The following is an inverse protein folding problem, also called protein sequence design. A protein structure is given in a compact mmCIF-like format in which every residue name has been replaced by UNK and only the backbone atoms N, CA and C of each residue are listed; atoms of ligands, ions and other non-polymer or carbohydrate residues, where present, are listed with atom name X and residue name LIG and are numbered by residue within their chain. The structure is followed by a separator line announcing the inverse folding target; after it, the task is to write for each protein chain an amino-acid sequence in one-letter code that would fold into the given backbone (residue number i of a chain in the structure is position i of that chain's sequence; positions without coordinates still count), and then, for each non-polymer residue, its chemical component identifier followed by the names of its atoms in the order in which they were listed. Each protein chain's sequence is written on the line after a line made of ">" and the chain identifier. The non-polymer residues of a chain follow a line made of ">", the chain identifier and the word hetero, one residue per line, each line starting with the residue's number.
data_IF_190330496051
#
_entry.id   IF_190330496051
#
_cell.length_a   1.000
_cell.length_b   1.000
_cell.length_c   1.000
_cell.angle_alpha   90.00
_cell.angle_beta   90.00
_cell.angle_gamma   90.00
#
_symmetry.space_group_name_H-M   'P 1'
#
loop_
_entity.id
_entity.type
_entity.pdbx_description
1 polymer ?
#
# COMPACT_ATOMS: atom_id res chain seq x y z
N UNK A 1 -41.22 -22.24 -26.17
CA UNK A 1 -41.32 -22.27 -24.46
C UNK A 1 -39.92 -22.13 -24.29
N UNK A 2 -39.58 -21.08 -24.08
CA UNK A 2 -37.95 -20.76 -24.10
C UNK A 2 -37.99 -20.35 -22.60
N UNK A 3 -37.27 -20.95 -21.95
CA UNK A 3 -37.14 -21.07 -19.87
C UNK A 3 -35.91 -20.25 -20.00
N UNK A 4 -35.72 -18.95 -19.77
CA UNK A 4 -35.02 -18.07 -19.60
C UNK A 4 -34.40 -18.32 -17.72
N UNK A 5 -32.83 -18.74 -17.91
CA UNK A 5 -32.39 -18.80 -16.63
C UNK A 5 -32.79 -17.68 -15.37
N UNK A 6 -33.76 -17.95 -14.17
CA UNK A 6 -33.52 -17.08 -13.34
C UNK A 6 -32.40 -16.74 -13.10
N UNK A 7 -31.80 -15.61 -13.00
CA UNK A 7 -30.65 -14.91 -12.14
C UNK A 7 -30.69 -15.38 -10.42
N UNK A 8 -30.40 -16.17 -10.00
CA UNK A 8 -30.73 -16.20 -8.23
C UNK A 8 -29.89 -14.78 -8.18
N UNK A 9 -30.75 -13.74 -7.54
CA UNK A 9 -29.52 -12.88 -6.79
C UNK A 9 -29.06 -13.36 -5.85
N UNK A 10 -27.72 -13.46 -5.88
CA UNK A 10 -26.84 -14.01 -4.53
C UNK A 10 -26.96 -12.91 -3.55
N UNK A 11 -28.08 -13.65 -2.21
CA UNK A 11 -28.31 -13.00 -1.53
C UNK A 11 -26.64 -11.89 -0.72
N UNK A 12 -27.19 -10.80 -0.77
CA UNK A 12 -26.14 -10.39 -0.61
C UNK A 12 -25.25 -10.25 1.15
N UNK A 13 -24.56 -10.96 1.18
CA UNK A 13 -23.65 -11.00 2.99
C UNK A 13 -23.82 -10.04 3.50
N UNK A 14 -24.65 -10.03 4.50
CA UNK A 14 -24.28 -8.81 5.45
C UNK A 14 -23.43 -8.47 6.59
N UNK A 15 -22.44 -7.73 7.28
CA UNK A 15 -21.97 -8.09 8.33
C UNK A 15 -21.62 -7.04 8.93
N UNK A 16 -22.27 -6.64 10.03
CA UNK A 16 -22.05 -5.86 11.56
C UNK A 16 -20.84 -5.90 12.04
N UNK A 17 -20.50 -4.88 12.06
CA UNK A 17 -19.20 -4.17 12.72
C UNK A 17 -19.66 -3.81 14.20
N UNK A 18 -19.62 -4.16 15.40
CA UNK A 18 -20.41 -3.85 16.78
C UNK A 18 -19.42 -2.98 17.54
N UNK A 19 -19.96 -1.75 17.72
CA UNK A 19 -19.07 -0.90 19.00
C UNK A 19 -17.36 -0.65 18.53
N UNK A 20 -17.28 0.22 17.36
CA UNK A 20 -16.07 0.35 17.02
C UNK A 20 -15.72 1.80 17.09
N UNK A 21 -14.52 2.10 17.14
CA UNK A 21 -14.26 3.10 18.48
C UNK A 21 -13.70 4.00 16.58
N UNK A 22 -13.81 5.34 16.24
CA UNK A 22 -13.24 5.94 15.24
C UNK A 22 -12.31 7.14 16.04
N UNK A 23 -11.59 7.76 15.28
CA UNK A 23 -10.66 8.55 15.49
C UNK A 23 -10.85 10.04 15.77
N UNK A 24 -11.80 10.36 15.88
CA UNK A 24 -12.55 11.67 16.23
C UNK A 24 -13.49 10.86 17.38
N UNK A 25 -13.24 10.23 18.52
CA UNK A 25 -13.58 9.65 19.70
C UNK A 25 -15.07 8.90 19.37
N UNK A 26 -15.86 9.16 18.53
CA UNK A 26 -17.06 8.23 18.18
C UNK A 26 -17.06 7.23 18.40
N UNK A 27 -18.42 6.09 19.01
CA UNK A 27 -17.97 4.83 18.91
C UNK A 27 -19.29 4.31 18.45
N UNK A 28 -19.55 3.48 17.20
CA UNK A 28 -20.06 3.16 16.02
C UNK A 28 -20.66 1.53 15.87
N UNK A 29 -21.91 1.31 15.37
CA UNK A 29 -21.66 0.33 14.74
C UNK A 29 -21.87 0.70 12.98
N UNK A 30 -21.14 -0.29 12.36
CA UNK A 30 -21.41 -0.07 10.95
C UNK A 30 -21.72 -1.49 10.22
N UNK A 31 -22.63 -1.41 9.62
CA UNK A 31 -23.00 -2.51 8.81
C UNK A 31 -22.67 -2.17 7.53
N UNK A 32 -22.10 -3.45 7.02
CA UNK A 32 -21.62 -3.82 5.68
C UNK A 32 -22.76 -4.27 4.91
N UNK A 33 -22.67 -4.07 3.53
CA UNK A 33 -23.62 -5.32 2.06
C UNK A 33 -22.78 -5.02 0.96
N UNK A 34 -22.04 -6.18 0.82
CA UNK A 34 -21.07 -6.59 -0.20
C UNK A 34 -20.21 -5.76 -0.16
N UNK A 35 -19.80 -4.90 -1.14
CA UNK A 35 -18.12 -4.33 -1.23
C UNK A 35 -18.27 -2.81 -0.51
N UNK A 36 -19.22 -2.30 -0.13
CA UNK A 36 -19.75 -1.00 0.42
C UNK A 36 -20.19 -0.87 1.98
N UNK A 37 -19.91 0.31 2.91
CA UNK A 37 -20.22 0.30 3.81
C UNK A 37 -21.76 0.80 3.48
N UNK A 38 -22.89 0.14 3.82
CA UNK A 38 -24.39 0.45 3.96
C UNK A 38 -24.77 1.59 5.13
N UNK A 39 -24.54 1.59 6.13
CA UNK A 39 -24.67 2.63 7.35
C UNK A 39 -24.00 2.20 8.34
N UNK A 40 -23.65 3.66 8.72
CA UNK A 40 -23.08 3.87 10.61
C UNK A 40 -23.94 4.56 11.54
N UNK A 41 -24.14 3.76 12.78
CA UNK A 41 -24.86 3.98 13.34
C UNK A 41 -24.56 4.70 14.82
N UNK A 42 -24.87 5.04 15.63
CA UNK A 42 -24.50 4.82 17.05
C UNK A 42 -24.25 3.87 17.51
N UNK A 43 -23.49 3.22 18.48
CA UNK A 43 -23.06 2.03 19.05
C UNK A 43 -24.16 1.13 19.35
N UNK A 44 -24.94 -0.08 19.03
CA UNK A 44 -26.04 -0.60 19.41
C UNK A 44 -27.10 -0.32 18.65
N UNK A 45 -27.18 0.93 17.74
CA UNK A 45 -28.63 1.37 16.98
C UNK A 45 -29.14 0.57 15.68
N UNK A 46 -27.72 -0.23 15.17
CA UNK A 46 -27.85 -1.26 14.16
C UNK A 46 -28.39 -2.32 14.57
N UNK A 47 -28.24 -2.33 15.38
CA UNK A 47 -28.56 -4.16 16.32
C UNK A 47 -29.89 -4.52 15.81
N UNK A 48 -30.44 -3.35 16.27
CA UNK A 48 -32.32 -3.20 16.65
C UNK A 48 -32.79 -3.24 15.34
N UNK A 49 -32.80 -3.16 14.25
CA UNK A 49 -32.94 -3.22 13.03
C UNK A 49 -32.82 -4.17 11.58
N UNK A 50 -32.64 -5.72 12.45
CA UNK A 50 -32.26 -6.60 11.92
C UNK A 50 -33.78 -7.25 11.82
N UNK A 51 -34.82 -7.44 10.41
CA UNK A 51 -35.76 -8.02 10.77
C UNK A 51 -35.75 -9.47 10.83
N UNK A 52 -36.94 -10.09 11.86
CA UNK A 52 -36.35 -11.82 12.37
C UNK A 52 -36.79 -12.53 11.19
N UNK A 53 -35.89 -12.76 10.83
CA UNK A 53 -36.21 -14.01 9.41
C UNK A 53 -34.81 -13.82 8.36
N UNK A 54 -34.43 -12.83 8.45
CA UNK A 54 -32.79 -12.50 7.46
C UNK A 54 -31.96 -13.44 7.94
N UNK A 55 -31.57 -14.42 7.49
CA UNK A 55 -30.54 -14.81 7.62
C UNK A 55 -29.35 -14.50 8.44
N UNK A 56 -29.05 -14.64 9.48
CA UNK A 56 -28.29 -13.93 10.43
C UNK A 56 -26.59 -13.55 9.83
N UNK A 57 -26.62 -11.98 9.66
CA UNK A 57 -25.75 -11.37 9.76
C UNK A 57 -24.75 -11.43 10.00
N UNK A 58 -23.46 -11.81 10.22
CA UNK A 58 -22.23 -12.35 10.61
C UNK A 58 -21.80 -10.68 11.92
N UNK A 59 -21.76 -11.47 12.82
CA UNK A 59 -21.42 -9.86 13.72
C UNK A 59 -20.32 -10.21 14.18
N UNK A 60 -19.22 -9.08 14.41
CA UNK A 60 -17.58 -8.65 15.25
C UNK A 60 -17.84 -8.06 15.97
N UNK A 61 -17.72 -8.21 17.33
CA UNK A 61 -17.66 -7.21 18.31
C UNK A 61 -16.15 -6.51 18.03
N UNK A 62 -15.82 -5.59 17.76
CA UNK A 62 -14.71 -4.32 18.08
C UNK A 62 -14.96 -3.50 19.11
N UNK A 63 -15.51 -3.64 19.98
CA UNK A 63 -14.77 -3.34 21.47
C UNK A 63 -13.73 -3.43 21.43
N UNK A 64 -13.18 -1.67 21.87
CA UNK A 64 -11.56 -2.16 21.89
C UNK A 64 -10.58 -1.76 21.29
N UNK A 65 -11.57 -1.94 19.83
CA UNK A 65 -10.81 -1.33 18.18
C UNK A 65 -10.75 -0.29 17.66
N UNK A 66 -9.62 0.37 17.58
CA UNK A 66 -9.93 1.52 16.64
C UNK A 66 -10.10 0.90 15.47
N UNK A 67 -11.23 1.78 14.49
CA UNK A 67 -11.90 1.15 13.06
C UNK A 67 -10.94 2.32 12.10
N UNK A 68 -10.43 2.20 10.83
CA UNK A 68 -9.98 2.88 9.84
C UNK A 68 -10.38 2.52 8.73
N UNK A 69 -9.97 3.50 7.28
CA UNK A 69 -9.89 3.25 6.59
C UNK A 69 -8.43 2.23 6.26
N UNK A 70 -8.83 0.88 5.49
CA UNK A 70 -7.48 0.22 5.13
C UNK A 70 -6.52 0.61 4.51
N UNK A 71 -5.13 0.45 4.78
CA UNK A 71 -3.94 0.85 4.12
C UNK A 71 -4.00 0.34 2.45
N UNK A 72 -3.24 1.34 1.90
CA UNK A 72 -2.67 0.79 0.48
C UNK A 72 -0.89 0.46 1.05
N UNK A 73 -0.48 -0.94 -0.21
CA UNK A 73 1.01 -0.41 -0.30
C UNK A 73 0.97 0.10 -1.52
N UNK A 74 1.78 1.17 -1.40
CA UNK A 74 2.23 1.85 -2.73
C UNK A 74 3.16 1.63 -3.51
N UNK A 75 4.44 0.97 -2.83
CA UNK A 75 5.61 0.61 -3.46
C UNK A 75 6.12 -0.61 -2.92
N UNK A 76 5.70 -1.53 -3.68
CA UNK A 76 6.06 -2.66 -2.88
C UNK A 76 7.16 -3.84 -4.16
N UNK A 77 7.85 -4.69 -3.60
CA UNK A 77 8.54 -5.50 -4.83
C UNK A 77 8.58 -7.26 -4.29
N UNK A 78 7.44 -7.88 -4.96
CA UNK A 78 6.94 -8.80 -4.49
C UNK A 78 7.65 -9.84 -5.12
N UNK A 79 8.43 -9.68 -6.76
CA UNK A 79 8.67 -10.59 -7.11
C UNK A 79 10.73 -10.62 -6.63
N UNK A 80 10.89 -9.84 -4.99
CA UNK A 80 12.02 -9.93 -4.73
C UNK A 80 11.67 -10.51 -2.88
N UNK A 81 11.00 -10.26 -2.77
CA UNK A 81 10.24 -10.30 -1.82
C UNK A 81 10.45 -12.20 -1.32
N UNK A 82 11.07 -11.87 0.34
CA UNK A 82 11.42 -13.36 1.07
C UNK A 82 12.71 -13.65 0.53
N UNK A 83 13.12 -13.07 0.33
CA UNK A 83 15.13 -13.87 -0.57
C UNK A 83 16.11 -12.95 0.31
N UNK A 84 15.69 -12.30 1.57
CA UNK A 84 16.97 -12.35 2.18
C UNK A 84 17.69 -13.66 2.84
N UNK A 85 17.33 -14.88 2.60
CA UNK A 85 17.74 -15.59 2.89
C UNK A 85 18.94 -16.47 1.82
N UNK A 86 18.97 -16.06 1.37
CA UNK A 86 20.15 -15.98 0.00
C UNK A 86 19.55 -15.77 -1.75
N UNK A 87 19.74 -16.21 -2.54
CA UNK A 87 19.21 -15.68 -4.06
C UNK A 87 18.56 -16.72 -4.07
N UNK A 88 17.60 -15.84 -4.97
CA UNK A 88 16.24 -17.35 -5.14
C UNK A 88 16.47 -17.94 -6.31
N UNK A 89 15.54 -19.05 -6.33
CA UNK A 89 15.85 -19.75 -7.78
C UNK A 89 15.79 -19.72 -8.62
N UNK A 90 14.59 -18.16 -8.67
CA UNK A 90 13.88 -17.51 -9.94
C UNK A 90 13.42 -18.28 -10.72
N UNK A 91 12.58 -19.37 -11.01
CA UNK A 91 11.79 -20.30 -11.63
C UNK A 91 10.43 -19.35 -11.63
N UNK A 92 9.81 -19.52 -12.01
CA UNK A 92 8.09 -18.85 -12.14
C UNK A 92 7.25 -19.79 -10.82
N UNK A 93 7.88 -20.54 -10.28
CA UNK A 93 6.91 -21.14 -9.13
C UNK A 93 7.38 -20.38 -8.58
N UNK A 94 8.62 -20.47 -8.01
CA UNK A 94 9.13 -19.94 -6.74
C UNK A 94 9.39 -18.37 -6.70
N UNK A 95 9.00 -17.36 -7.56
CA UNK A 95 8.61 -16.03 -7.57
C UNK A 95 7.07 -16.09 -7.58
N UNK A 96 6.37 -16.83 -7.81
CA UNK A 96 4.60 -16.91 -7.73
C UNK A 96 4.29 -17.40 -6.72
N UNK A 97 5.27 -18.34 -5.38
CA UNK A 97 4.83 -18.90 -4.02
C UNK A 97 5.32 -17.51 -3.25
N UNK A 98 6.36 -16.97 -3.54
CA UNK A 98 7.36 -15.79 -2.74
C UNK A 98 6.30 -14.62 -2.93
N UNK A 99 5.50 -14.22 -4.05
CA UNK A 99 4.76 -13.07 -4.10
C UNK A 99 3.63 -13.32 -3.80
N UNK A 100 2.75 -14.32 -3.66
CA UNK A 100 2.07 -14.88 -3.22
C UNK A 100 1.69 -14.72 -1.44
N UNK A 101 2.53 -15.34 -0.90
CA UNK A 101 3.29 -15.08 0.73
C UNK A 101 3.59 -13.80 0.92
N UNK A 102 4.60 -13.10 0.18
CA UNK A 102 4.46 -11.60 0.25
C UNK A 102 3.50 -10.32 0.26
N UNK A 103 2.52 -11.17 -0.67
CA UNK A 103 0.98 -10.59 -0.59
C UNK A 103 0.28 -10.62 0.67
N UNK A 104 0.33 -11.66 0.85
CA UNK A 104 -0.80 -12.17 2.37
C UNK A 104 -0.30 -11.72 2.89
N UNK A 105 1.15 -11.44 3.98
CA UNK A 105 1.86 -11.06 4.66
C UNK A 105 1.77 -9.67 4.62
N UNK A 106 1.76 -8.72 3.54
CA UNK A 106 1.07 -7.55 3.48
C UNK A 106 -0.71 -7.33 3.89
N UNK A 107 -1.03 -7.85 3.47
CA UNK A 107 -3.06 -8.19 3.53
C UNK A 107 -2.48 -8.32 5.46
N UNK A 108 -2.10 -9.22 5.89
CA UNK A 108 -2.06 -9.18 7.78
C UNK A 108 -1.62 -8.35 8.29
N UNK A 109 -0.84 -7.39 7.48
CA UNK A 109 -0.61 -5.89 8.08
C UNK A 109 -1.56 -5.09 7.97
N UNK A 110 -2.52 -5.08 6.87
CA UNK A 110 -3.43 -4.16 6.68
C UNK A 110 -3.87 -3.88 5.29
N UNK A 111 -2.89 -3.66 4.13
CA UNK A 111 -2.83 -3.51 3.04
C UNK A 111 -4.08 -4.20 2.07
N UNK A 112 -4.77 -3.51 2.04
CA UNK A 112 -6.22 -4.37 0.66
C UNK A 112 -5.92 -4.12 -0.54
N UNK A 113 -4.45 -3.43 -0.46
CA UNK A 113 -4.10 -3.39 -2.31
C UNK A 113 -2.70 -3.07 -2.30
N UNK A 114 -2.25 -3.83 -3.32
CA UNK A 114 -0.58 -3.41 -3.04
C UNK A 114 0.00 -2.94 -5.02
N UNK A 115 0.48 -2.26 -4.44
CA UNK A 115 1.26 -2.05 -5.97
C UNK A 115 2.65 -2.37 -5.92
N UNK A 116 3.08 -3.56 -6.47
CA UNK A 116 4.63 -4.00 -6.90
C UNK A 116 4.81 -3.74 -8.43
N UNK A 117 5.98 -3.19 -8.01
CA UNK A 117 7.08 -3.14 -8.91
C UNK A 117 7.92 -4.14 -9.76
N UNK A 118 7.90 -5.05 -10.33
CA UNK A 118 8.03 -6.30 -10.91
C UNK A 118 9.08 -6.10 -11.95
N UNK A 119 10.75 -6.42 -12.06
CA UNK A 119 11.74 -6.54 -13.19
C UNK A 119 11.67 -7.16 -14.20
N UNK A 120 11.43 -6.45 -14.83
CA UNK A 120 11.95 -6.97 -16.43
C UNK A 120 13.01 -7.24 -17.26
N UNK A 121 13.29 -8.03 -18.02
CA UNK A 121 14.61 -7.76 -19.26
C UNK A 121 15.69 -8.69 -18.30
N UNK A 122 16.63 -8.89 -18.64
CA UNK A 122 17.90 -8.93 -18.47
C UNK A 122 17.39 -10.82 -19.13
N UNK A 123 17.85 -11.78 -18.59
CA UNK A 123 18.01 -13.48 -18.62
C UNK A 123 16.82 -13.93 -18.16
N UNK A 124 15.84 -13.15 -16.83
CA UNK A 124 14.68 -13.76 -16.78
C UNK A 124 13.55 -13.11 -17.81
N UNK A 125 13.92 -12.27 -18.87
CA UNK A 125 12.63 -11.62 -19.73
C UNK A 125 11.42 -11.80 -18.66
N UNK A 126 10.39 -12.10 -18.87
CA UNK A 126 9.42 -11.54 -18.42
C UNK A 126 8.42 -12.41 -17.62
N UNK A 127 9.53 -13.71 -16.71
CA UNK A 127 9.26 -14.76 -15.96
C UNK A 127 8.88 -13.75 -14.79
N UNK A 128 9.34 -13.00 -14.32
CA UNK A 128 8.95 -12.66 -12.87
C UNK A 128 7.63 -11.64 -12.89
N UNK A 129 7.41 -11.36 -14.14
CA UNK A 129 6.18 -10.70 -14.56
C UNK A 129 5.00 -11.68 -14.36
N UNK A 130 4.71 -12.31 -15.10
CA UNK A 130 4.54 -13.72 -15.13
C UNK A 130 3.88 -14.00 -13.75
N UNK A 131 5.10 -14.59 -12.71
CA UNK A 131 4.63 -15.60 -12.25
C UNK A 131 3.82 -14.18 -10.91
N UNK A 132 3.99 -13.14 -10.99
CA UNK A 132 3.17 -12.14 -9.98
C UNK A 132 1.76 -11.68 -10.50
N UNK A 133 1.72 -11.88 -11.82
CA UNK A 133 0.42 -11.90 -12.16
C UNK A 133 -0.80 -13.33 -12.40
N UNK A 134 0.36 -14.15 -12.27
CA UNK A 134 -0.77 -15.44 -11.41
C UNK A 134 -0.72 -15.38 -10.32
N UNK A 135 0.19 -14.60 -9.24
CA UNK A 135 0.15 -14.83 -7.69
C UNK A 135 -1.36 -13.67 -7.71
N UNK A 136 -1.19 -12.46 -8.62
CA UNK A 136 -2.54 -11.73 -8.69
C UNK A 136 -3.80 -12.33 -8.99
N UNK A 137 -3.69 -13.46 -9.83
CA UNK A 137 -5.05 -14.45 -10.35
C UNK A 137 -5.78 -15.17 -9.16
N UNK A 138 -4.27 -15.67 -8.40
CA UNK A 138 -4.50 -16.47 -7.14
C UNK A 138 -5.38 -16.05 -6.00
N UNK A 139 -4.94 -14.68 -5.57
CA UNK A 139 -5.05 -13.56 -4.89
C UNK A 139 -6.43 -12.75 -4.53
N UNK A 140 -7.32 -12.82 -5.85
CA UNK A 140 -8.56 -12.29 -6.21
C UNK A 140 -9.40 -12.56 -5.09
N UNK A 141 -10.54 -11.18 -4.70
CA UNK A 141 -10.91 -11.55 -3.40
C UNK A 141 -10.66 -11.02 -2.08
N UNK A 142 -8.72 -11.71 -2.08
CA UNK A 142 -8.59 -11.23 -0.53
C UNK A 142 -7.50 -9.96 -0.70
N UNK A 143 -7.04 -9.81 -1.86
CA UNK A 143 -5.81 -8.52 -1.68
C UNK A 143 -6.02 -8.01 -3.29
N UNK A 144 -5.90 -6.88 -3.49
CA UNK A 144 -5.66 -6.02 -5.23
C UNK A 144 -4.17 -6.16 -5.00
N UNK A 145 -3.94 -6.82 -6.27
CA UNK A 145 -2.29 -6.70 -6.71
C UNK A 145 -2.48 -6.00 -8.14
N UNK A 146 -1.79 -4.55 -7.72
CA UNK A 146 -1.37 -3.69 -9.54
C UNK A 146 0.03 -3.98 -9.59
N UNK A 147 0.66 -4.45 -10.90
CA UNK A 147 2.01 -4.46 -11.04
C UNK A 147 2.21 -3.39 -11.93
N UNK A 148 3.63 -3.15 -11.46
CA UNK A 148 4.48 -2.15 -12.51
C UNK A 148 5.71 -2.56 -13.07
N UNK A 149 5.47 -2.39 -14.84
CA UNK A 149 6.41 -3.31 -15.08
C UNK A 149 8.14 -2.33 -15.16
N UNK A 150 8.69 -3.07 -14.92
CA UNK A 150 10.10 -2.31 -14.40
C UNK A 150 11.28 -2.57 -15.45
N UNK A 151 11.28 -1.85 -16.55
CA UNK A 151 12.91 -2.79 -17.78
C UNK A 151 13.77 -2.18 -16.92
N UNK A 152 15.12 -2.78 -17.44
CA UNK A 152 16.37 -2.33 -16.62
C UNK A 152 16.66 -1.30 -17.35
N UNK A 153 17.20 -1.35 -18.68
CA UNK A 153 17.39 -0.47 -19.65
C UNK A 153 16.79 -0.41 -20.91
N UNK A 154 16.69 1.12 -21.36
CA UNK A 154 15.78 1.34 -22.47
C UNK A 154 16.66 2.42 -23.76
N UNK A 155 17.59 2.63 -23.14
CA UNK A 155 18.59 3.04 -24.16
C UNK A 155 20.48 2.50 -24.28
N UNK A 156 20.99 2.97 -25.34
CA UNK A 156 22.04 2.17 -25.69
C UNK A 156 21.50 1.05 -26.70
N UNK A 157 22.34 -0.14 -27.01
CA UNK A 157 22.26 -1.03 -27.67
C UNK A 157 21.22 -2.21 -27.13
N UNK A 158 21.20 -2.18 -25.64
CA UNK A 158 20.30 -3.11 -25.64
C UNK A 158 18.35 -2.46 -25.22
N UNK A 159 18.53 -1.03 -25.56
CA UNK A 159 17.46 -0.07 -25.82
C UNK A 159 15.90 -0.92 -26.47
N UNK A 160 16.10 -0.98 -27.52
CA UNK A 160 15.40 -1.57 -28.43
C UNK A 160 14.41 -2.99 -27.80
N UNK A 161 15.43 -4.07 -27.24
CA UNK A 161 14.90 -4.92 -26.30
C UNK A 161 14.01 -4.98 -25.22
N UNK A 162 14.81 -3.96 -24.68
CA UNK A 162 13.69 -3.09 -23.47
C UNK A 162 12.61 -2.77 -23.60
N UNK A 163 12.76 -2.17 -24.76
CA UNK A 163 11.44 -1.34 -25.06
C UNK A 163 10.37 -2.13 -25.71
N UNK A 164 10.59 -3.23 -25.80
CA UNK A 164 9.63 -4.58 -26.72
C UNK A 164 9.18 -5.32 -25.33
N UNK A 165 10.17 -5.48 -24.73
CA UNK A 165 9.57 -5.84 -23.47
C UNK A 165 8.94 -5.01 -22.48
N UNK A 166 9.26 -4.08 -22.37
CA UNK A 166 8.08 -3.09 -21.62
C UNK A 166 6.80 -3.21 -22.47
N UNK A 167 6.73 -2.92 -23.68
CA UNK A 167 5.93 -3.16 -24.09
C UNK A 167 4.51 -4.40 -24.25
N UNK A 168 5.33 -5.52 -24.72
CA UNK A 168 5.32 -6.82 -23.92
C UNK A 168 4.64 -7.00 -22.73
N UNK A 169 5.24 -6.81 -21.58
CA UNK A 169 4.55 -6.20 -20.61
C UNK A 169 3.37 -6.26 -20.11
N UNK A 170 3.20 -4.75 -20.87
CA UNK A 170 1.56 -4.22 -20.94
C UNK A 170 0.70 -4.88 -21.35
N UNK A 171 0.93 -5.11 -22.44
CA UNK A 171 0.00 -6.19 -23.36
C UNK A 171 -0.66 -7.44 -22.34
N UNK A 172 0.41 -8.26 -21.57
CA UNK A 172 0.20 -9.07 -20.49
C UNK A 172 -0.97 -8.52 -19.02
N UNK A 173 -0.26 -7.50 -19.50
CA UNK A 173 -1.89 -6.47 -18.15
C UNK A 173 -0.58 -6.17 -17.11
N UNK A 174 0.45 -5.59 -16.99
CA UNK A 174 0.45 -4.79 -16.08
C UNK A 174 -0.02 -3.13 -15.93
N UNK A 175 -0.47 -3.11 -14.86
CA UNK A 175 -1.15 -1.99 -14.52
C UNK A 175 -0.58 -0.21 -14.49
N UNK A 176 0.74 -0.44 -15.16
CA UNK A 176 1.68 0.73 -14.84
C UNK A 176 3.08 0.52 -15.33
N UNK A 177 3.65 1.58 -16.06
CA UNK A 177 5.40 1.71 -16.51
C UNK A 177 6.00 2.03 -15.43
N UNK A 178 7.30 1.39 -15.13
CA UNK A 178 7.53 2.12 -14.00
C UNK A 178 9.22 2.23 -14.59
N UNK A 179 10.36 2.04 -13.84
CA UNK A 179 12.02 2.17 -14.33
C UNK A 179 13.25 2.77 -13.35
N UNK A 180 13.95 2.64 -13.81
CA UNK A 180 14.97 3.59 -12.95
C UNK A 180 16.06 4.48 -13.83
N UNK A 181 15.59 5.30 -14.45
CA UNK A 181 16.38 6.21 -15.23
C UNK A 181 17.71 6.34 -14.66
N UNK A 182 18.19 6.71 -13.66
CA UNK A 182 19.21 7.25 -12.76
C UNK A 182 20.37 5.89 -13.13
N UNK A 183 19.84 4.32 -13.51
CA UNK A 183 20.21 3.75 -13.66
C UNK A 183 20.65 3.77 -15.05
N UNK A 184 20.66 4.07 -16.03
CA UNK A 184 20.57 4.11 -17.98
C UNK A 184 21.30 5.12 -17.88
N UNK A 185 22.13 4.58 -19.06
CA UNK A 185 23.42 5.29 -19.66
C UNK A 185 22.62 7.11 -20.51
N UNK A 186 21.65 7.08 -20.60
CA UNK A 186 20.35 8.25 -21.10
C UNK A 186 19.74 8.60 -20.20
N UNK A 187 19.56 8.89 -18.89
CA UNK A 187 18.00 9.10 -18.37
C UNK A 187 17.40 9.67 -18.88
N UNK A 188 17.16 10.75 -19.68
CA UNK A 188 16.79 11.60 -20.30
C UNK A 188 15.60 10.68 -21.37
N UNK A 189 16.10 10.12 -22.17
CA UNK A 189 15.92 9.34 -23.41
C UNK A 189 15.26 8.13 -22.86
N UNK A 190 15.85 7.50 -21.56
CA UNK A 190 14.67 6.77 -20.73
C UNK A 190 13.54 7.05 -20.20
N UNK A 191 13.46 8.10 -19.53
CA UNK A 191 11.99 9.00 -19.43
C UNK A 191 11.14 9.24 -20.61
N UNK A 192 11.67 9.14 -21.61
CA UNK A 192 10.86 9.91 -23.00
C UNK A 192 10.42 8.34 -23.06
N UNK A 193 10.96 7.45 -23.17
CA UNK A 193 10.39 6.06 -23.28
C UNK A 193 9.34 5.81 -22.52
N UNK A 194 9.92 5.85 -21.33
CA UNK A 194 8.51 5.31 -20.54
C UNK A 194 7.37 6.19 -20.72
N UNK A 195 7.47 7.22 -20.63
CA UNK A 195 6.36 8.40 -21.10
C UNK A 195 5.74 8.07 -22.20
N UNK A 196 6.32 7.74 -23.53
CA UNK A 196 5.82 7.51 -24.19
C UNK A 196 4.73 6.49 -24.63
N UNK A 197 5.30 4.90 -23.83
CA UNK A 197 4.93 3.95 -23.94
C UNK A 197 3.35 4.18 -22.53
N UNK A 198 3.64 4.40 -21.42
CA UNK A 198 2.54 5.26 -20.48
C UNK A 198 1.32 5.43 -21.56
N UNK A 199 1.81 6.55 -21.92
CA UNK A 199 1.07 7.27 -23.26
C UNK A 199 -0.15 6.46 -23.89
N UNK A 200 1.01 5.78 -24.91
CA UNK A 200 0.36 4.56 -25.62
C UNK A 200 -0.49 3.79 -25.37
N UNK A 201 -0.38 3.30 -23.98
CA UNK A 201 -1.31 2.10 -23.12
C UNK A 201 -2.39 2.71 -22.31
N UNK A 202 -2.14 4.53 -22.45
CA UNK A 202 -3.10 5.07 -21.04
C UNK A 202 -2.77 4.57 -19.46
N UNK A 203 -1.69 4.07 -19.52
CA UNK A 203 -1.44 3.94 -17.95
C UNK A 203 -0.76 5.02 -17.21
N UNK A 204 -0.17 4.94 -15.34
CA UNK A 204 0.12 5.12 -15.08
C UNK A 204 1.83 5.35 -15.01
N UNK A 205 2.46 5.94 -14.96
CA UNK A 205 4.08 6.36 -14.61
C UNK A 205 4.36 5.97 -12.87
N UNK A 206 5.34 5.30 -13.12
CA UNK A 206 5.86 4.86 -11.05
C UNK A 206 7.49 4.47 -11.22
N UNK A 207 8.64 5.96 -11.03
CA UNK A 207 10.27 5.54 -11.41
C UNK A 207 10.34 5.58 -10.09
N UNK A 208 11.71 4.83 -10.11
CA UNK A 208 12.72 4.93 -9.07
C UNK A 208 13.67 5.77 -9.16
N UNK A 209 13.86 6.56 -8.33
CA UNK A 209 15.21 7.79 -8.53
C UNK A 209 15.10 7.93 -6.93
N UNK A 210 16.96 8.07 -6.65
CA UNK A 210 17.10 8.90 -5.84
C UNK A 210 16.96 10.38 -5.22
N UNK A 211 16.47 10.78 -6.58
CA UNK A 211 16.70 11.96 -6.75
C UNK A 211 18.06 13.18 -5.72
N UNK A 212 18.86 12.54 -5.73
CA UNK A 212 19.96 13.15 -5.80
C UNK A 212 20.88 14.17 -6.43
N UNK A 213 20.49 14.23 -7.38
CA UNK A 213 20.68 15.48 -8.68
C UNK A 213 19.26 16.11 -8.72
N UNK A 214 19.40 17.41 -8.53
CA UNK A 214 18.60 18.58 -8.51
C UNK A 214 18.23 18.93 -10.17
N UNK A 215 19.47 18.61 -11.12
CA UNK A 215 19.55 19.21 -12.22
C UNK A 215 18.66 18.34 -13.19
N UNK A 216 18.91 16.37 -13.10
CA UNK A 216 18.13 15.66 -13.59
C UNK A 216 16.54 15.71 -13.43
N UNK A 217 16.63 15.84 -11.57
CA UNK A 217 15.33 15.98 -11.13
C UNK A 217 13.97 16.94 -11.88
N UNK A 218 15.05 18.37 -12.21
CA UNK A 218 14.30 19.14 -12.58
C UNK A 218 13.57 18.55 -14.12
N UNK A 219 14.87 17.95 -15.13
CA UNK A 219 14.29 17.65 -16.29
C UNK A 219 13.21 16.31 -16.31
N UNK A 220 13.43 15.77 -15.54
CA UNK A 220 12.44 14.61 -15.37
C UNK A 220 10.71 15.22 -15.62
N UNK A 221 10.73 16.12 -13.99
CA UNK A 221 9.70 16.85 -13.74
C UNK A 221 9.39 17.91 -14.99
N UNK A 222 10.10 18.42 -15.34
CA UNK A 222 9.81 19.04 -17.12
C UNK A 222 9.09 18.11 -18.19
N UNK A 223 9.74 16.85 -18.36
CA UNK A 223 9.10 15.99 -19.22
C UNK A 223 7.92 15.00 -18.95
N UNK A 224 7.53 14.85 -17.52
CA UNK A 224 6.74 14.29 -17.49
C UNK A 224 5.34 15.17 -16.51
N UNK A 225 5.54 16.30 -16.39
CA UNK A 225 4.62 17.48 -16.54
C UNK A 225 3.21 17.22 -17.18
N UNK A 226 2.09 17.40 -16.30
CA UNK A 226 0.84 17.18 -17.18
C UNK A 226 0.50 15.37 -17.48
N UNK A 227 1.29 14.98 -17.26
CA UNK A 227 1.16 13.38 -18.01
C UNK A 227 -0.07 13.01 -16.86
N UNK A 228 -0.84 12.00 -17.96
CA UNK A 228 -2.42 11.37 -17.41
C UNK A 228 -2.47 9.77 -17.88
N UNK A 229 -2.53 9.00 -16.71
CA UNK A 229 -3.08 9.42 -15.83
C UNK A 229 -2.15 10.22 -14.49
N UNK A 230 -1.29 9.61 -14.71
CA UNK A 230 0.33 10.99 -13.84
C UNK A 230 1.35 9.79 -13.19
N UNK A 231 2.35 10.77 -12.54
CA UNK A 231 3.38 10.07 -12.39
C UNK A 231 3.77 10.20 -10.84
N UNK A 232 3.76 8.67 -10.28
CA UNK A 232 4.59 9.04 -9.03
C UNK A 232 6.35 8.33 -9.07
N UNK A 233 7.09 8.90 -8.57
CA UNK A 233 8.57 9.12 -8.03
C UNK A 233 8.40 8.13 -6.94
N UNK A 234 9.69 7.31 -6.52
CA UNK A 234 10.04 7.06 -5.68
C UNK A 234 11.59 6.26 -5.82
N UNK A 235 12.12 5.84 -4.29
CA UNK A 235 12.10 6.43 -2.63
C UNK A 235 12.22 7.88 -2.48
N UNK A 236 13.22 8.47 -3.60
CA UNK A 236 13.72 10.24 -3.50
C UNK A 236 14.07 10.26 -2.09
N UNK A 237 14.52 9.85 -1.99
CA UNK A 237 15.90 9.67 -0.39
C UNK A 237 16.91 10.25 -0.87
N UNK A 238 17.28 10.46 -1.50
CA UNK A 238 18.84 11.38 -1.52
C UNK A 238 18.16 12.91 -2.02
N UNK A 239 16.84 13.33 -1.91
CA UNK A 239 16.23 14.67 -1.59
C UNK A 239 16.69 15.23 -0.15
N UNK A 240 17.01 14.08 1.04
CA UNK A 240 16.86 14.19 2.65
C UNK A 240 18.53 15.01 2.32
N UNK A 241 19.39 14.73 1.72
CA UNK A 241 21.14 14.71 2.00
C UNK A 241 21.02 15.83 0.83
N UNK A 242 20.15 16.85 0.29
CA UNK A 242 20.40 18.03 -0.65
C UNK A 242 20.60 19.48 0.24
N UNK A 243 21.03 20.68 0.38
CA UNK A 243 20.96 21.65 1.20
C UNK A 243 19.12 22.15 0.84
N UNK A 244 18.62 22.75 1.91
CA UNK A 244 17.71 22.87 2.31
C UNK A 244 16.69 23.70 1.37
N UNK A 245 17.95 24.60 0.33
CA UNK A 245 17.29 25.47 -0.34
C UNK A 245 16.89 24.77 -2.16
N UNK A 246 17.60 23.63 -2.24
CA UNK A 246 17.70 22.98 -3.18
C UNK A 246 16.30 22.25 -2.87
N UNK A 247 15.68 21.64 -1.94
CA UNK A 247 15.08 20.36 -1.65
C UNK A 247 13.71 21.02 -1.77
N UNK A 248 13.58 22.79 -1.58
CA UNK A 248 12.68 23.89 -1.65
C UNK A 248 12.25 24.12 -3.36
N UNK A 249 13.41 23.76 -4.53
CA UNK A 249 13.23 24.32 -5.38
C UNK A 249 12.72 23.11 -6.03
N UNK A 250 13.39 21.61 -5.75
CA UNK A 250 12.92 20.26 -6.03
C UNK A 250 11.49 20.13 -5.92
N UNK A 251 10.89 20.13 -4.57
CA UNK A 251 9.87 20.32 -4.13
C UNK A 251 8.72 21.04 -5.18
N UNK A 252 9.11 22.42 -5.20
CA UNK A 252 7.89 23.35 -6.46
C UNK A 252 7.38 23.18 -7.75
N UNK A 253 9.01 22.42 -7.91
CA UNK A 253 8.88 21.88 -9.60
C UNK A 253 8.04 20.61 -9.49
N UNK A 254 8.03 19.54 -8.53
CA UNK A 254 7.88 18.47 -8.65
C UNK A 254 5.65 18.46 -8.59
N UNK A 255 5.54 19.94 -7.23
CA UNK A 255 4.22 20.35 -7.29
C UNK A 255 3.70 20.59 -8.55
N UNK A 256 4.31 21.61 -9.36
CA UNK A 256 3.96 22.77 -10.32
C UNK A 256 3.99 21.73 -11.74
N UNK A 257 4.26 20.25 -11.60
CA UNK A 257 4.11 19.23 -12.56
C UNK A 257 3.32 18.42 -12.29
N UNK A 258 2.96 18.52 -11.41
CA UNK A 258 1.42 17.66 -10.29
C UNK A 258 2.16 16.04 -10.24
N UNK A 259 3.59 16.10 -9.93
CA UNK A 259 3.96 14.75 -9.71
C UNK A 259 4.09 14.18 -8.40
N UNK A 260 3.76 13.15 -7.92
CA UNK A 260 3.35 12.45 -6.64
C UNK A 260 4.66 11.75 -5.92
N UNK A 261 5.15 11.63 -5.13
CA UNK A 261 6.32 11.13 -4.27
C UNK A 261 5.85 9.96 -3.38
N UNK A 262 6.43 8.72 -3.94
CA UNK A 262 6.34 7.33 -2.64
C UNK A 262 7.45 7.53 -1.92
N UNK A 263 7.83 7.67 -0.58
CA UNK A 263 8.60 7.71 0.49
C UNK A 263 8.65 6.55 1.37
N UNK A 264 9.68 5.59 1.32
CA UNK A 264 10.11 4.19 1.92
C UNK A 264 10.49 5.04 3.35
N UNK A 265 10.25 4.49 4.04
CA UNK A 265 10.51 5.27 5.54
C UNK A 265 11.28 4.24 6.31
N UNK A 266 11.21 2.91 6.17
CA UNK A 266 11.83 1.39 6.46
C UNK A 266 13.03 1.42 5.83
N UNK A 267 13.34 2.44 4.71
CA UNK A 267 14.50 2.08 4.07
C UNK A 267 14.44 0.46 3.15
N UNK A 268 15.03 0.60 1.84
CA UNK A 268 15.43 -0.36 0.94
C UNK A 268 14.56 -0.13 -0.09
N UNK A 269 15.25 -0.27 -1.69
CA UNK A 269 14.50 -0.07 -2.53
C UNK A 269 15.60 -1.46 -3.75
N UNK A 270 15.20 -2.24 -3.93
CA UNK A 270 15.41 -3.23 -4.58
C UNK A 270 16.56 -2.88 -5.83
N UNK A 271 16.11 -1.46 -6.16
CA UNK A 271 17.05 -1.07 -6.98
C UNK A 271 18.19 0.03 -6.78
N UNK A 272 17.76 0.57 -5.43
CA UNK A 272 18.35 2.22 -5.47
C UNK A 272 18.77 1.84 -3.84
N UNK A 273 20.47 1.20 -3.53
CA UNK A 273 20.66 0.68 -1.89
C UNK A 273 21.47 1.93 -1.78
N UNK A 274 20.56 2.25 -0.54
CA UNK A 274 20.34 3.60 0.00
C UNK A 274 19.61 3.32 1.14
N UNK A 275 19.91 4.17 2.51
CA UNK A 275 19.42 4.63 3.47
C UNK A 275 19.06 6.09 3.53
N UNK A 276 17.94 6.50 3.91
CA UNK A 276 16.91 7.58 4.28
C UNK A 276 15.78 7.19 3.88
N UNK A 277 15.46 8.53 4.41
CA UNK A 277 13.80 8.91 3.70
C UNK A 277 13.52 10.08 3.28
N UNK A 278 12.69 10.63 1.90
CA UNK A 278 12.48 11.81 1.34
C UNK A 278 11.75 12.90 2.56
N UNK A 279 12.83 13.72 2.36
CA UNK A 279 11.97 14.81 2.95
C UNK A 279 10.40 15.52 3.00
N UNK A 280 9.57 14.69 3.63
CA UNK A 280 8.02 14.19 3.13
C UNK A 280 7.24 15.71 3.78
N UNK A 281 8.00 16.79 5.06
CA UNK A 281 7.55 17.70 5.42
C UNK A 281 7.48 18.75 4.58
N UNK A 282 9.05 19.16 3.77
CA UNK A 282 8.86 19.82 2.97
C UNK A 282 8.71 19.53 1.47
N UNK A 283 8.41 18.55 0.94
CA UNK A 283 7.60 18.37 0.15
C UNK A 283 6.43 18.52 -0.10
N UNK A 284 5.58 18.43 1.12
CA UNK A 284 4.11 18.19 1.32
C UNK A 284 4.24 19.82 1.90
N UNK A 285 4.58 21.12 2.15
CA UNK A 285 4.81 22.54 2.47
C UNK A 285 5.29 22.90 0.93
N UNK A 286 5.12 22.24 -0.12
CA UNK A 286 5.38 22.77 -1.13
C UNK A 286 4.23 22.24 -2.15
N UNK A 287 3.22 21.51 -1.49
CA UNK A 287 2.03 21.22 -2.43
C UNK A 287 2.39 20.14 -3.27
N UNK A 288 3.52 19.08 -2.62
CA UNK A 288 3.50 17.52 -3.47
C UNK A 288 2.75 16.96 -2.79
N UNK A 289 1.90 16.01 -3.62
CA UNK A 289 1.15 14.53 -2.86
C UNK A 289 2.30 13.68 -2.62
N UNK A 290 2.66 13.69 -1.26
CA UNK A 290 3.11 12.39 -0.88
C UNK A 290 2.47 11.01 -0.39
N UNK A 291 2.80 10.01 -0.54
CA UNK A 291 2.62 8.46 -0.23
C UNK A 291 4.12 8.07 0.73
N UNK A 292 3.26 7.34 1.55
CA UNK A 292 4.64 6.19 1.99
C UNK A 292 3.91 4.86 2.22
N UNK A 293 5.10 4.32 1.71
CA UNK A 293 5.18 2.25 2.12
C UNK A 293 6.28 1.81 2.76
N UNK A 294 6.32 1.02 2.01
CA UNK A 294 7.26 -0.18 3.29
C UNK A 294 8.91 -0.64 2.27
N UNK A 295 8.29 -0.51 1.30
CA UNK A 295 9.34 -0.74 -0.24
C UNK A 295 10.01 -2.51 -0.22
N UNK A 296 10.28 -2.69 1.09
CA UNK A 296 11.26 -3.73 0.91
C UNK A 296 10.22 -5.07 1.81
N UNK A 297 10.31 -6.17 1.45
CA UNK A 297 9.84 -7.44 2.42
C UNK A 297 10.36 -8.51 2.50
N UNK A 298 11.62 -8.58 3.73
CA UNK A 298 13.02 -9.64 3.90
C UNK A 298 13.27 -9.80 2.69
N UNK A 299 13.82 -8.90 2.02
CA UNK A 299 14.72 -8.86 1.09
C UNK A 299 16.39 -9.04 1.30
N UNK A 300 16.97 -9.22 -0.04
CA UNK A 300 18.37 -8.89 -0.33
C UNK A 300 18.95 -7.42 0.06
N UNK A 301 18.35 -6.43 0.28
CA UNK A 301 18.27 -4.86 0.27
C UNK A 301 17.69 -4.28 1.55
N UNK A 302 16.67 -5.26 2.30
CA UNK A 302 16.60 -5.10 3.51
C UNK A 302 16.21 -6.36 4.12
N UNK A 303 16.74 -7.12 5.01
CA UNK A 303 16.89 -8.44 4.93
C UNK A 303 15.95 -8.70 6.23
N UNK A 304 15.43 -7.01 6.56
CA UNK A 304 14.78 -6.82 8.01
C UNK A 304 13.67 -5.93 7.84
N UNK A 305 13.20 -6.00 6.29
CA UNK A 305 12.10 -5.41 5.68
C UNK A 305 10.76 -5.88 6.03
N UNK A 306 9.42 -5.41 6.67
CA UNK A 306 8.15 -6.14 7.27
C UNK A 306 6.82 -6.05 6.05
N UNK A 307 7.24 -5.30 5.33
CA UNK A 307 6.42 -4.73 4.63
C UNK A 307 4.70 -4.08 5.17
N UNK A 308 5.46 -3.52 6.60
CA UNK A 308 4.34 -2.87 7.39
C UNK A 308 3.56 -1.54 6.85
N UNK A 309 2.49 -1.17 6.57
CA UNK A 309 2.21 0.10 6.24
C UNK A 309 2.06 1.04 7.41
N UNK A 310 1.57 0.68 8.76
CA UNK A 310 1.74 0.93 9.89
C UNK A 310 3.21 1.34 10.38
N UNK A 311 4.11 0.46 10.28
CA UNK A 311 5.62 0.77 10.62
C UNK A 311 5.71 1.62 9.73
N UNK A 312 5.79 2.12 8.73
CA UNK A 312 5.81 3.30 7.69
C UNK A 312 5.09 4.47 8.56
N UNK A 313 4.15 4.67 8.54
CA UNK A 313 3.44 5.59 9.57
C UNK A 313 3.99 6.23 10.73
N UNK A 314 4.71 5.20 11.47
CA UNK A 314 5.03 5.12 12.92
C UNK A 314 6.38 5.66 12.35
N UNK A 315 7.14 5.35 11.70
CA UNK A 315 8.58 6.19 11.45
C UNK A 315 8.11 7.31 11.09
N UNK A 316 7.73 7.58 10.02
CA UNK A 316 7.18 9.02 9.81
C UNK A 316 6.74 10.42 10.83
N UNK A 317 5.81 9.97 11.96
CA UNK A 317 5.51 10.30 12.87
C UNK A 317 6.76 10.36 13.73
N UNK A 318 7.58 9.24 14.52
CA UNK A 318 8.41 9.49 14.99
C UNK A 318 9.63 10.27 14.75
N UNK A 319 9.69 10.10 13.85
CA UNK A 319 11.02 10.93 13.07
C UNK A 319 10.98 12.35 13.10
N UNK A 320 9.55 12.81 13.13
CA UNK A 320 8.35 14.05 13.51
C UNK A 320 8.43 14.79 11.77
N UNK A 321 8.27 13.67 10.54
CA UNK A 321 8.05 14.12 8.99
C UNK A 321 6.50 14.66 9.42
N UNK A 322 5.67 13.88 9.82
CA UNK A 322 4.29 14.29 10.24
C UNK A 322 3.52 13.89 11.52
N UNK A 323 2.78 14.74 12.25
CA UNK A 323 1.61 13.90 13.04
C UNK A 323 0.71 12.98 12.82
N UNK A 324 0.63 12.17 14.03
CA UNK A 324 0.08 10.63 13.44
C UNK A 324 -1.11 10.08 12.52
N UNK A 325 -2.30 11.36 12.70
CA UNK A 325 -3.37 11.32 11.67
C UNK A 325 -2.88 11.45 10.16
N UNK A 326 -2.02 12.33 10.10
CA UNK A 326 -1.71 12.56 8.49
C UNK A 326 -0.43 11.95 8.22
N UNK A 327 0.54 11.02 9.33
CA UNK A 327 1.47 9.78 9.03
C UNK A 327 0.57 8.68 8.46
N UNK A 328 -0.78 8.21 9.32
CA UNK A 328 -1.45 7.28 8.59
C UNK A 328 -2.60 7.71 7.35
N UNK A 329 -2.45 9.05 7.17
CA UNK A 329 -3.01 9.44 5.88
C UNK A 329 -2.41 8.76 4.47
N UNK A 330 -0.98 8.83 4.70
CA UNK A 330 0.05 8.85 3.94
C UNK A 330 0.15 7.43 3.24
N UNK A 331 0.05 5.78 4.67
CA UNK A 331 -0.67 4.89 3.94
C UNK A 331 -1.77 4.64 3.33
N UNK A 332 -2.89 5.03 3.94
CA UNK A 332 -3.95 4.57 3.25
C UNK A 332 -4.78 5.91 2.15
N UNK A 333 -5.28 6.95 3.02
CA UNK A 333 -6.12 7.74 1.89
C UNK A 333 -5.31 7.97 0.88
N UNK A 334 -3.59 8.60 0.58
CA UNK A 334 -2.51 9.17 -0.23
C UNK A 334 -1.97 8.11 -0.54
N UNK A 335 -2.33 6.75 -0.51
CA UNK A 335 -1.67 5.72 -1.28
C UNK A 335 -2.69 4.95 -1.78
N UNK A 336 -3.61 4.91 -1.77
CA UNK A 336 -4.85 4.64 -2.83
C UNK A 336 -5.37 5.44 -3.82
N UNK A 337 -5.05 7.14 -3.61
CA UNK A 337 -5.19 8.19 -4.28
C UNK A 337 -3.62 7.37 -5.55
N UNK A 338 -2.78 7.30 -5.46
CA UNK A 338 -2.03 7.03 -5.77
C UNK A 338 -1.86 6.42 -6.95
N UNK A 339 -2.37 4.71 -5.95
CA UNK A 339 -2.45 3.92 -6.93
C UNK A 339 -4.00 3.78 -7.67
N UNK A 340 -4.78 4.65 -7.82
CA UNK A 340 -5.93 5.42 -8.65
C UNK A 340 -6.98 4.28 -8.22
N UNK A 341 -7.24 4.33 -6.51
CA UNK A 341 -8.29 3.50 -6.24
C UNK A 341 -9.62 4.54 -5.72
N UNK A 342 -10.14 3.89 -5.41
CA UNK A 342 -11.46 4.90 -4.56
C UNK A 342 -11.07 4.90 -3.06
N UNK A 343 -11.29 6.65 -2.97
CA UNK A 343 -11.25 7.30 -1.72
C UNK A 343 -11.90 6.41 -0.53
N UNK A 344 -11.74 5.67 0.64
CA UNK A 344 -12.00 5.23 1.72
C UNK A 344 -12.46 6.24 2.84
N UNK A 345 -14.03 5.80 3.64
CA UNK A 345 -14.21 6.97 4.57
C UNK A 345 -15.01 5.77 5.49
N UNK A 346 -15.24 6.23 6.54
CA UNK A 346 -15.94 5.06 7.37
C UNK A 346 -17.80 5.46 7.47
N UNK A 347 -18.00 5.52 6.27
CA UNK A 347 -19.20 6.17 5.82
C UNK A 347 -20.10 5.34 5.39
N UNK A 348 -21.39 5.78 5.11
CA UNK A 348 -22.04 5.35 4.33
C UNK A 348 -22.27 5.33 3.06
N UNK A 349 -21.65 4.80 1.74
CA UNK A 349 -21.88 4.57 0.96
C UNK A 349 -19.97 4.86 0.28
N UNK A 350 -19.54 4.28 0.73
CA UNK A 350 -17.92 4.38 0.51
C UNK A 350 -17.55 2.87 0.85
N UNK A 351 -16.41 2.34 -0.42
CA UNK A 351 -15.96 1.07 0.13
C UNK A 351 -15.94 0.42 0.81
N UNK A 352 -16.22 -0.84 1.78
CA UNK A 352 -15.82 -1.41 3.03
C UNK A 352 -14.46 -1.96 2.76
N UNK A 353 -13.46 -1.61 3.04
CA UNK A 353 -12.38 -1.45 3.23
C UNK A 353 -11.81 -0.95 4.50
N UNK A 354 -11.41 -1.92 5.57
CA UNK A 354 -11.25 -1.20 6.19
C UNK A 354 -10.33 -2.07 7.39
N UNK A 355 -9.87 -1.54 8.35
CA UNK A 355 -8.73 -2.21 9.07
C UNK A 355 -9.36 -1.90 10.81
N UNK A 356 -9.76 -2.85 11.55
CA UNK A 356 -9.72 -2.74 12.91
C UNK A 356 -8.39 -3.16 13.29
N UNK A 357 -8.06 -2.28 14.55
CA UNK A 357 -7.11 -2.10 15.24
C UNK A 357 -6.54 -2.27 16.45
N UNK A 358 -6.69 -2.93 17.50
CA UNK A 358 -6.79 -3.59 18.93
C UNK A 358 -6.18 -1.69 19.56
N UNK A 359 -7.04 -0.82 20.20
CA UNK A 359 -6.24 0.16 20.45
C UNK A 359 -7.54 1.68 20.36
N UNK A 360 -7.16 2.81 21.38
CA UNK A 360 -8.20 3.36 21.91
C UNK A 360 -7.71 4.88 20.92
N UNK A 361 -6.68 4.81 20.63
CA UNK A 361 -5.96 6.18 20.08
C UNK A 361 -5.18 5.91 18.72
N UNK A 362 -5.13 6.51 17.38
CA UNK A 362 -4.27 6.52 16.34
C UNK A 362 -3.04 6.36 16.67
N UNK A 363 -2.46 7.12 17.92
CA UNK A 363 -1.10 7.65 18.19
C UNK A 363 -0.95 5.74 19.03
N UNK A 364 -1.43 5.44 19.79
CA UNK A 364 -1.25 3.85 20.51
C UNK A 364 -1.46 2.80 19.30
N UNK A 365 -2.36 3.23 18.42
CA UNK A 365 -2.43 2.03 17.96
C UNK A 365 -1.31 2.14 16.94
N UNK A 366 -0.75 3.13 16.55
CA UNK A 366 0.38 3.05 15.61
C UNK A 366 2.02 2.69 16.32
N UNK A 367 1.42 3.03 17.54
CA UNK A 367 2.79 2.74 18.42
C UNK A 367 2.82 0.78 18.88
N UNK A 368 2.07 0.35 18.49
CA UNK A 368 2.02 -1.04 19.59
C UNK A 368 1.43 -1.61 18.27
N UNK A 369 0.21 -1.80 17.49
CA UNK A 369 -0.45 -2.47 16.24
C UNK A 369 -0.15 -3.78 16.54
N UNK A 370 -0.86 -4.47 17.32
CA UNK A 370 -0.58 -5.63 18.00
C UNK A 370 -1.79 -6.23 16.91
N UNK A 371 -2.90 -6.49 17.46
CA UNK A 371 -4.43 -7.42 16.77
C UNK A 371 -4.94 -6.89 15.67
N UNK A 372 -5.16 -7.24 15.00
CA UNK A 372 -5.78 -6.31 13.18
C UNK A 372 -6.47 -7.35 12.69
N UNK A 373 -7.98 -6.58 12.59
CA UNK A 373 -9.12 -7.47 11.48
C UNK A 373 -8.83 -6.73 10.27
N UNK A 374 -8.97 -6.87 9.05
CA UNK A 374 -8.39 -6.57 7.70
C UNK A 374 -9.81 -6.94 6.89
N UNK A 375 -10.70 -6.08 6.56
CA UNK A 375 -11.82 -6.15 5.79
C UNK A 375 -11.47 -5.49 4.26
N UNK A 376 -11.62 -6.59 3.52
CA UNK A 376 -11.82 -6.19 1.95
C UNK A 376 -13.04 -6.34 1.04
N UNK A 377 -13.52 -5.62 0.63
CA UNK A 377 -15.05 -5.50 -0.26
C UNK A 377 -15.84 -6.26 1.00
N UNK A 378 -16.11 -5.65 1.77
CA UNK A 378 -16.75 -6.10 3.05
C UNK A 378 -16.46 -7.77 3.81
N UNK A 379 -15.75 -8.26 3.62
CA UNK A 379 -15.16 -9.99 4.05
C UNK A 379 -13.83 -9.48 4.46
N UNK A 380 -14.45 -10.01 5.75
CA UNK A 380 -13.16 -10.13 6.68
C UNK A 380 -11.76 -11.62 5.85
N UNK A 381 -10.73 -10.82 6.06
CA UNK A 381 -9.89 -11.50 4.57
C UNK A 381 -9.04 -11.88 5.43
N UNK A 382 -8.59 -11.57 6.82
CA UNK A 382 -7.35 -11.58 7.83
C UNK A 382 -7.60 -10.95 9.27
N UNK A 383 -7.26 -11.89 9.98
CA UNK A 383 -6.81 -11.45 11.29
C UNK A 383 -5.98 -12.20 12.35
N UNK A 384 -5.14 -11.30 12.73
CA UNK A 384 -4.37 -11.37 13.07
C UNK A 384 -4.32 -11.16 14.83
N UNK A 385 -3.44 -11.64 15.82
CA UNK A 385 -3.95 -11.72 17.10
C UNK A 385 -2.47 -11.66 17.83
N UNK A 386 -2.43 -11.00 18.83
CA UNK A 386 -1.38 -11.11 19.95
C UNK A 386 -1.66 -11.57 21.21
N UNK A 387 -1.32 -12.16 21.95
CA UNK A 387 -1.59 -12.72 22.90
C UNK A 387 -0.42 -12.25 23.81
N UNK A 388 -0.68 -11.82 25.26
CA UNK A 388 0.67 -11.55 26.54
C UNK A 388 0.28 -12.27 27.17
N UNK A 389 1.04 -13.08 27.84
CA UNK A 389 1.03 -13.77 28.87
C UNK A 389 2.13 -13.20 29.80
N UNK A 390 1.99 -12.78 31.09
CA UNK A 390 2.89 -12.53 32.17
C UNK A 390 2.70 -13.31 33.04
N UNK A 391 3.79 -14.35 33.37
CA UNK A 391 4.06 -15.35 33.94
C UNK A 391 4.72 -15.24 35.04
N UNK A 392 4.51 -15.30 36.43
CA UNK A 392 5.52 -15.43 36.92
C UNK A 392 5.70 -16.78 37.55
N UNK A 393 7.14 -17.00 37.83
CA UNK A 393 7.95 -18.30 37.87
C UNK A 393 7.77 -19.24 39.20
N UNK A 394 7.18 -17.70 40.04
CA UNK A 394 7.78 -18.45 41.84
C UNK A 394 6.35 -18.61 42.26
N UNK A 395 4.81 -18.59 41.51
CA UNK A 395 3.93 -18.48 41.60
C UNK A 395 2.85 -18.63 40.67
N UNK A 396 2.12 -19.92 40.85
CA UNK A 396 0.68 -19.95 39.40
C UNK A 396 -0.22 -18.69 39.41
N UNK A 397 -0.03 -17.43 39.96
CA UNK A 397 -0.68 -16.23 39.98
C UNK A 397 -0.72 -15.40 38.79
N UNK A 398 -1.72 -16.19 37.81
CA UNK A 398 -2.22 -14.59 36.98
C UNK A 398 -2.26 -13.50 37.54
N UNK A 399 -1.14 -12.66 36.95
CA UNK A 399 -1.10 -10.93 37.31
C UNK A 399 -2.35 -10.58 36.82
N UNK A 400 -3.02 -10.58 38.02
CA UNK A 400 -5.11 -9.24 37.86
C UNK A 400 -3.80 -8.00 37.13
N UNK A 401 -3.23 -7.99 36.10
CA UNK A 401 -3.36 -6.15 35.55
C UNK A 401 -4.13 -5.17 35.63
N UNK A 402 -3.99 -4.24 36.45
CA UNK A 402 -5.52 -3.05 36.54
C UNK A 402 -5.89 -2.92 34.89
N UNK A 403 -7.39 -3.15 34.87
CA UNK A 403 -8.23 -2.49 33.94
C UNK A 403 -8.05 -1.40 33.81
N UNK A 404 -7.76 -0.57 32.42
CA UNK A 404 -7.58 0.71 32.62
C UNK A 404 -9.26 0.88 33.20
N UNK A 405 -9.31 1.67 34.00
CA UNK A 405 -10.64 2.44 34.24
C UNK A 405 -10.82 2.92 33.68
N UNK A 406 -11.66 3.24 33.12
CA UNK A 406 -12.97 4.10 32.47
C UNK A 406 -12.91 5.42 33.55
N UNK A 407 -12.17 6.66 33.30
CA UNK A 407 -12.41 7.77 34.47
C UNK A 407 -13.69 8.14 33.46
N UNK A 408 -15.21 7.90 34.19
CA UNK A 408 -15.74 8.63 34.28
C UNK A 408 -15.83 10.05 34.72
N UNK A 409 -15.75 10.95 33.23
CA UNK A 409 -15.97 12.52 34.18
C UNK A 409 -17.12 12.78 32.82
#
# INVERSE_FOLDING_TARGET
>A
MTDSPRETAAETATLLLHGARLTDGRTVDVRLSGPRIEAVGTAGSLAAGTPSGAADGTRIDLRGYLLLPAPAEPHAHLDQALTAGGPPAGDVEDVQRRATEGALLQLGHGATAVRSHVRIGDVQGLRSLEAVLQARQALRGLVDVHTVALPRLLTGSAGADGAAMLRDALKMGAAAVGGCPDLDPDPSGYTETVLSMAAEFGVPVDLHTAADDPARLARLAAMAGGMRPGVTLGPCHGLGALPATAVATAAARLAAAGISVAALPQGGCCVLDRRGTAPVRALRSAGVRVTAGSGALGDLTNPVGRGDPLEAAFLLASHGECRPPRAYDLVSGEARAVIGLPEVRVEAGFPAELLAVRGESLAGVLSLAYSRIVIHRGRVVSRTSAVREYCDSATEAVLDLPRQSHREA
#
